data_IF_528543096353
#
_entry.id   IF_528543096353
#
_cell.length_a   1.000
_cell.length_b   1.000
_cell.length_c   1.000
_cell.angle_alpha   90.00
_cell.angle_beta   90.00
_cell.angle_gamma   90.00
#
_symmetry.space_group_name_H-M   'P 1'
#
loop_
_entity.id
_entity.type
_entity.pdbx_description
1 polymer ?
#
# COMPACT_ATOMS: atom_id res chain seq x y z
N UNK A 1 49.81 23.64 29.25
CA UNK A 1 49.09 24.38 28.02
C UNK A 1 50.50 23.34 27.14
N UNK A 2 49.83 22.28 26.48
CA UNK A 2 50.57 21.41 25.42
C UNK A 2 51.16 20.25 25.78
N UNK A 3 50.21 19.63 26.80
CA UNK A 3 50.34 17.82 26.09
C UNK A 3 49.12 16.66 25.46
N UNK A 4 48.06 17.69 25.36
CA UNK A 4 46.68 17.15 24.47
C UNK A 4 47.14 17.20 23.24
N UNK A 5 48.15 17.37 22.59
CA UNK A 5 48.21 16.62 21.16
C UNK A 5 49.17 15.68 21.33
N UNK A 6 47.66 14.84 21.55
CA UNK A 6 48.07 12.98 21.12
C UNK A 6 48.53 13.02 19.61
N UNK A 7 49.78 11.87 19.71
CA UNK A 7 50.44 11.02 18.74
C UNK A 7 49.19 10.28 17.99
N UNK A 8 48.40 11.04 17.39
CA UNK A 8 47.02 10.62 16.97
C UNK A 8 47.85 9.73 15.60
N UNK A 9 48.83 9.69 15.21
CA UNK A 9 49.20 9.31 14.40
C UNK A 9 50.21 7.45 15.14
N UNK A 10 50.00 7.05 16.45
CA UNK A 10 50.63 6.04 16.74
C UNK A 10 49.30 4.89 18.02
N UNK A 11 47.89 5.63 17.95
CA UNK A 11 47.20 5.65 19.19
C UNK A 11 46.52 4.32 18.50
N UNK A 12 46.65 2.94 19.72
CA UNK A 12 46.39 1.87 18.93
C UNK A 12 44.43 2.02 18.98
N UNK A 13 43.65 2.63 19.57
CA UNK A 13 42.62 2.45 19.98
C UNK A 13 41.88 3.14 18.29
N UNK A 14 42.77 3.95 17.67
CA UNK A 14 41.93 4.92 16.08
C UNK A 14 42.24 3.75 15.11
N UNK A 15 43.30 2.50 15.27
CA UNK A 15 43.33 1.51 14.33
C UNK A 15 42.33 0.38 14.59
N UNK A 16 41.93 0.10 15.97
CA UNK A 16 40.86 -1.23 16.29
C UNK A 16 39.74 -0.59 15.66
N UNK A 17 39.11 0.84 15.90
CA UNK A 17 37.87 1.61 15.50
C UNK A 17 38.56 1.33 13.67
N UNK A 18 39.07 2.22 13.31
CA UNK A 18 39.30 2.01 11.65
C UNK A 18 39.13 0.43 11.36
N UNK A 19 40.10 -0.53 11.98
CA UNK A 19 39.53 -2.02 11.50
C UNK A 19 37.84 -2.41 11.47
N UNK A 20 37.68 -2.06 12.71
CA UNK A 20 36.27 -3.10 12.82
C UNK A 20 35.00 -2.35 12.07
N UNK A 21 35.20 -1.03 11.51
CA UNK A 21 34.69 -0.07 10.80
C UNK A 21 34.98 -0.04 9.43
N UNK A 22 35.94 -0.42 9.42
CA UNK A 22 35.98 -1.34 7.59
C UNK A 22 35.40 -2.51 7.48
N UNK A 23 35.61 -3.20 8.30
CA UNK A 23 34.90 -4.27 8.44
C UNK A 23 33.07 -4.73 8.40
N UNK A 24 33.18 -3.53 8.75
CA UNK A 24 31.49 -3.50 9.39
C UNK A 24 31.00 -2.49 7.99
N UNK A 25 31.42 -1.73 7.60
CA UNK A 25 31.40 -0.53 6.31
C UNK A 25 30.88 -1.60 4.78
N UNK A 26 31.76 -2.75 4.70
CA UNK A 26 31.96 -3.82 3.50
C UNK A 26 30.32 -4.62 3.61
N UNK A 27 30.26 -5.11 4.89
CA UNK A 27 28.97 -5.27 5.28
C UNK A 27 27.51 -4.90 4.94
N UNK A 28 27.43 -3.66 5.34
CA UNK A 28 26.71 -2.53 5.32
C UNK A 28 26.30 -2.01 4.34
N UNK A 29 27.30 -2.22 3.13
CA UNK A 29 26.86 -1.19 1.53
C UNK A 29 25.80 -2.78 1.10
N UNK A 30 26.30 -3.94 1.57
CA UNK A 30 25.14 -4.93 0.72
C UNK A 30 23.63 -5.48 1.40
N UNK A 31 24.09 -4.88 2.71
CA UNK A 31 22.35 -5.02 3.16
C UNK A 31 21.49 -3.84 2.62
N UNK A 32 22.34 -2.69 2.63
CA UNK A 32 21.74 -1.01 2.04
C UNK A 32 21.11 -1.55 0.51
N UNK A 33 21.33 -2.28 -0.41
CA UNK A 33 21.35 -2.80 -1.20
C UNK A 33 19.92 -3.87 -1.59
N UNK A 34 20.15 -4.29 -0.88
CA UNK A 34 19.29 -5.70 -0.72
C UNK A 34 17.91 -4.75 0.18
N UNK A 35 17.91 -4.17 0.82
CA UNK A 35 16.89 -3.26 1.61
C UNK A 35 16.12 -2.56 0.55
N UNK A 36 17.32 -1.80 -0.36
CA UNK A 36 16.31 -0.59 -1.36
C UNK A 36 15.57 -1.67 -2.19
N UNK A 37 16.18 -2.88 -2.85
CA UNK A 37 15.88 -3.71 -3.84
C UNK A 37 14.05 -4.15 -3.22
N UNK A 38 13.92 -4.53 -1.70
CA UNK A 38 13.09 -4.88 -1.40
C UNK A 38 11.93 -3.64 -1.33
N UNK A 39 12.22 -2.71 -0.72
CA UNK A 39 11.14 -1.78 -0.63
C UNK A 39 10.53 -1.03 -2.34
N UNK A 40 11.63 -1.06 -3.40
CA UNK A 40 11.31 -0.78 -4.56
C UNK A 40 10.19 -1.79 -4.86
N UNK A 41 10.61 -3.32 -4.99
CA UNK A 41 9.40 -3.99 -4.92
C UNK A 41 8.15 -4.00 -4.19
N UNK A 42 8.29 -3.47 -3.27
CA UNK A 42 6.71 -3.14 -2.36
C UNK A 42 6.26 -1.68 -3.13
N UNK A 43 6.81 -0.92 -4.14
CA UNK A 43 6.04 -0.14 -4.32
C UNK A 43 6.03 0.04 -5.68
N UNK A 44 6.06 -1.12 -6.50
CA UNK A 44 6.07 -1.48 -7.52
C UNK A 44 4.21 -2.51 -7.57
N UNK A 45 4.35 -3.60 -6.71
CA UNK A 45 3.37 -4.11 -5.97
C UNK A 45 2.31 -3.49 -5.60
N UNK A 46 2.76 -2.22 -4.80
CA UNK A 46 1.36 -1.11 -4.53
C UNK A 46 0.54 -0.64 -5.95
N UNK A 47 1.44 0.13 -6.59
CA UNK A 47 1.19 0.13 -7.87
C UNK A 47 0.25 -0.51 -8.66
N UNK A 48 1.31 -1.64 -8.92
CA UNK A 48 -0.07 -2.61 -9.45
C UNK A 48 -1.04 -2.93 -9.04
N UNK A 49 -1.65 -3.17 -7.95
CA UNK A 49 -2.84 -3.01 -6.73
C UNK A 49 -3.57 -1.73 -6.92
N UNK A 50 -3.53 -1.03 -6.89
CA UNK A 50 -3.73 0.64 -6.87
C UNK A 50 -4.50 1.14 -8.42
N UNK A 51 -3.31 0.81 -9.20
CA UNK A 51 -3.76 1.23 -10.34
C UNK A 51 -5.29 0.65 -10.87
N UNK A 52 -5.51 -0.75 -11.18
CA UNK A 52 -6.90 -1.13 -11.30
C UNK A 52 -7.84 -0.53 -10.03
N UNK A 53 -7.63 -0.39 -8.90
CA UNK A 53 -8.46 -0.12 -7.99
C UNK A 53 -8.95 1.42 -8.45
N UNK A 54 -8.38 2.30 -8.44
CA UNK A 54 -8.55 3.84 -8.97
C UNK A 54 -9.13 3.85 -10.25
N UNK A 55 -8.66 2.61 -10.65
CA UNK A 55 -9.25 2.74 -12.25
C UNK A 55 -11.09 2.49 -12.87
N UNK A 56 -11.03 1.35 -11.76
CA UNK A 56 -12.92 0.84 -11.74
C UNK A 56 -13.41 1.77 -10.28
N UNK A 57 -13.16 2.22 -9.64
CA UNK A 57 -13.98 3.86 -9.02
C UNK A 57 -13.78 4.50 -9.57
N UNK A 58 -13.18 5.16 -10.85
CA UNK A 58 -13.17 5.46 -11.83
C UNK A 58 -14.46 5.50 -12.61
N UNK A 59 -14.03 4.41 -12.86
CA UNK A 59 -15.56 4.19 -14.28
C UNK A 59 -17.27 3.58 -13.62
N UNK A 60 -16.61 3.45 -11.83
CA UNK A 60 -18.16 2.95 -10.91
C UNK A 60 -18.55 4.35 -11.50
N UNK A 61 -17.92 5.70 -11.06
CA UNK A 61 -18.17 7.25 -10.93
C UNK A 61 -18.99 7.30 -12.12
N UNK A 62 -17.95 7.40 -13.34
CA UNK A 62 -18.43 8.42 -14.59
C UNK A 62 -19.77 7.23 -14.83
N UNK A 63 -20.07 5.98 -14.69
CA UNK A 63 -21.19 5.23 -15.17
C UNK A 63 -21.98 5.45 -14.05
N UNK A 64 -22.16 5.47 -13.11
CA UNK A 64 -23.06 5.23 -11.92
C UNK A 64 -23.99 6.22 -11.54
N UNK A 65 -22.98 7.90 -11.64
CA UNK A 65 -23.56 9.21 -11.62
C UNK A 65 -24.65 9.49 -12.24
N UNK A 66 -24.91 8.89 -13.45
CA UNK A 66 -25.62 9.10 -14.83
C UNK A 66 -27.24 8.01 -13.72
N UNK A 67 -26.80 6.87 -13.38
CA UNK A 67 -27.70 6.34 -13.18
C UNK A 67 -28.41 6.67 -11.67
N UNK A 68 -27.98 7.36 -11.22
CA UNK A 68 -28.63 8.38 -9.49
C UNK A 68 -30.22 8.71 -10.02
N UNK A 69 -31.34 8.21 -9.89
CA UNK A 69 -32.49 8.66 -9.42
C UNK A 69 -33.13 7.83 -8.55
N UNK A 70 -34.09 8.28 -7.98
CA UNK A 70 -35.60 7.67 -7.39
C UNK A 70 -35.63 6.27 -7.96
N UNK A 71 -36.07 5.82 -8.84
CA UNK A 71 -36.59 4.47 -9.69
C UNK A 71 -35.01 3.61 -9.01
N UNK A 72 -33.77 4.12 -9.74
CA UNK A 72 -32.54 3.28 -9.31
C UNK A 72 -32.42 2.67 -7.87
N UNK A 73 -33.07 3.16 -6.89
CA UNK A 73 -33.59 2.54 -5.69
C UNK A 73 -34.28 1.86 -5.05
N UNK A 74 -35.63 2.23 -5.56
CA UNK A 74 -36.45 1.30 -5.41
C UNK A 74 -37.06 -0.02 -6.45
N UNK A 75 -36.61 0.55 -7.60
CA UNK A 75 -37.00 -0.53 -8.44
C UNK A 75 -35.74 -1.95 -7.99
N UNK A 76 -37.03 -3.31 -7.99
CA UNK A 76 -35.99 -4.45 -8.65
C UNK A 76 -35.06 -4.29 -9.70
N UNK A 77 -33.47 -5.34 -9.75
CA UNK A 77 -32.85 -5.50 -10.73
C UNK A 77 -34.08 -5.71 -12.07
N UNK A 78 -33.66 -5.39 -12.91
CA UNK A 78 -34.26 -6.39 -14.33
C UNK A 78 -32.87 -6.97 -14.70
N UNK A 79 -33.04 -7.79 -15.86
CA UNK A 79 -31.88 -8.38 -16.87
C UNK A 79 -31.29 -7.58 -17.47
N UNK A 80 -30.35 -8.12 -17.98
CA UNK A 80 -29.50 -7.73 -18.49
C UNK A 80 -30.40 -7.36 -20.29
N UNK A 81 -29.85 -5.74 -20.68
CA UNK A 81 -30.93 -5.79 -22.11
C UNK A 81 -32.09 -4.72 -22.20
N UNK A 82 -33.00 -5.24 -20.82
CA UNK A 82 -34.19 -4.57 -20.14
C UNK A 82 -33.65 -2.97 -19.99
N UNK A 83 -34.18 -2.61 -21.01
CA UNK A 83 -34.19 -0.30 -19.95
C UNK A 83 -35.24 -0.13 -18.94
N UNK A 84 -34.44 0.37 -18.06
CA UNK A 84 -34.96 0.86 -16.68
C UNK A 84 -34.59 -0.39 -15.41
N UNK A 85 -35.03 -0.41 -14.17
CA UNK A 85 -35.11 -1.02 -13.37
C UNK A 85 -34.01 -0.18 -12.03
N UNK A 86 -33.61 -1.12 -11.00
CA UNK A 86 -33.10 -0.87 -9.85
C UNK A 86 -32.43 -2.03 -9.14
N UNK A 87 -31.56 -1.67 -7.78
CA UNK A 87 -30.60 -2.02 -6.77
C UNK A 87 -31.57 -2.69 -5.65
N UNK A 88 -32.81 -2.83 -5.75
CA UNK A 88 -33.09 -2.65 -4.67
C UNK A 88 -33.09 -3.99 -3.98
N UNK A 89 -33.30 -4.78 -4.70
CA UNK A 89 -32.89 -6.24 -4.30
C UNK A 89 -31.69 -6.41 -3.63
N UNK A 90 -30.62 -5.62 -4.47
CA UNK A 90 -28.94 -6.25 -3.86
C UNK A 90 -28.85 -5.13 -2.49
N UNK A 91 -29.24 -4.26 -1.92
CA UNK A 91 -29.42 -3.55 -1.15
C UNK A 91 -29.93 -4.12 0.16
N UNK A 92 -31.11 -5.03 0.02
CA UNK A 92 -31.76 -5.42 0.83
C UNK A 92 -30.79 -6.60 1.15
N UNK A 93 -30.72 -7.45 0.34
CA UNK A 93 -29.76 -8.84 0.17
C UNK A 93 -28.79 -8.89 1.08
N UNK A 94 -27.82 -8.16 0.82
CA UNK A 94 -26.53 -7.18 1.39
C UNK A 94 -26.73 -6.75 3.18
N UNK A 95 -27.85 -5.99 3.04
CA UNK A 95 -28.37 -6.55 4.41
C UNK A 95 -28.39 -6.92 5.92
N UNK A 96 -29.45 -8.07 5.05
CA UNK A 96 -30.05 -9.14 4.94
C UNK A 96 -28.80 -10.42 5.95
N UNK A 97 -27.91 -10.21 4.79
CA UNK A 97 -26.78 -11.27 4.92
C UNK A 97 -25.90 -10.76 6.08
N UNK A 98 -25.31 -9.76 5.77
CA UNK A 98 -24.95 -8.87 6.98
C UNK A 98 -25.63 -8.74 8.15
N UNK A 99 -26.88 -8.45 8.47
CA UNK A 99 -27.53 -8.75 9.84
C UNK A 99 -27.25 -10.16 10.33
N UNK A 100 -27.28 -11.04 9.74
CA UNK A 100 -27.59 -12.41 10.10
C UNK A 100 -26.29 -12.77 10.47
N UNK A 101 -25.17 -12.66 9.44
CA UNK A 101 -23.51 -12.79 9.94
C UNK A 101 -22.88 -12.17 10.76
N UNK A 102 -23.41 -11.14 11.47
CA UNK A 102 -23.21 -10.14 12.80
C UNK A 102 -23.79 -10.85 13.56
N UNK A 103 -24.87 -11.33 13.46
CA UNK A 103 -25.25 -11.68 14.98
C UNK A 103 -25.40 -12.89 15.20
N UNK A 104 -25.11 -13.98 14.60
CA UNK A 104 -24.25 -15.54 14.37
C UNK A 104 -22.78 -15.58 15.46
#
# INVERSE_FOLDING_TARGET
MSTLVLDATNDPILERRRRVQAAAAASVGRRKLYSRIWILICWLALLVAVVPLVAVIVYVVVKGIPAWNTDFFVHSTTPEGVPGGGIWNAIVGTLVIGAIGTLV
#
